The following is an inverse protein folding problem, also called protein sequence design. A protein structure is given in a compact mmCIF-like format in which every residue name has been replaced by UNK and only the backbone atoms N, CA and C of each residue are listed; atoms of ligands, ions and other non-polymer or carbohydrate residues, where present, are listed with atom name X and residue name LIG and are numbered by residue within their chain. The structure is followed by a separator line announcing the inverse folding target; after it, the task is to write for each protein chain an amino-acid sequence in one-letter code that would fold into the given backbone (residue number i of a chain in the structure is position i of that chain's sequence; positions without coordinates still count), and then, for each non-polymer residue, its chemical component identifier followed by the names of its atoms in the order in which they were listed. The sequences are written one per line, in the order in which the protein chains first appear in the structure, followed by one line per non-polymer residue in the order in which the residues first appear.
data_IF_337455036560
#
_entry.id   IF_337455036560
#
_cell.length_a   1.000
_cell.length_b   1.000
_cell.length_c   1.000
_cell.angle_alpha   90.00
_cell.angle_beta   90.00
_cell.angle_gamma   90.00
#
_symmetry.space_group_name_H-M   'P 1'
#
loop_
_entity.id
_entity.type
_entity.pdbx_description
1 polymer ?
#
# COMPACT_ATOMS: atom_id res chain seq x y z
N UNK A 1 17.65 2.70 -8.49
CA UNK A 1 17.63 4.02 -8.29
C UNK A 1 16.63 4.83 -7.50
N UNK A 2 15.46 4.67 -8.21
CA UNK A 2 13.56 5.15 -7.69
C UNK A 2 13.70 4.65 -6.26
N UNK A 3 13.72 3.23 -6.50
CA UNK A 3 13.40 1.89 -5.47
C UNK A 3 14.52 2.59 -4.04
N UNK A 4 15.71 2.55 -4.50
CA UNK A 4 16.25 3.47 -3.21
C UNK A 4 16.33 4.40 -2.82
N UNK A 5 15.87 5.69 -3.77
CA UNK A 5 15.25 6.64 -3.13
C UNK A 5 14.24 6.41 -2.28
N UNK A 6 13.21 5.60 -2.86
CA UNK A 6 12.17 5.73 -2.35
C UNK A 6 12.00 4.75 -0.74
N UNK A 7 13.03 3.96 -0.76
CA UNK A 7 13.78 3.40 0.48
C UNK A 7 14.24 4.01 1.42
N UNK A 8 15.10 4.97 1.03
CA UNK A 8 15.51 5.95 1.66
C UNK A 8 14.39 6.59 2.77
N UNK A 9 13.52 7.52 1.77
CA UNK A 9 12.43 8.26 2.12
C UNK A 9 11.42 7.27 3.07
N UNK A 10 11.29 6.12 2.94
CA UNK A 10 10.26 5.68 3.48
C UNK A 10 10.88 5.65 5.32
N UNK A 11 12.73 4.92 5.10
CA UNK A 11 13.62 4.87 6.24
C UNK A 11 13.55 6.28 7.03
N UNK A 12 13.78 7.33 6.47
CA UNK A 12 14.09 8.53 7.07
C UNK A 12 12.38 8.83 7.78
N UNK A 13 11.61 8.97 6.87
CA UNK A 13 10.15 9.63 7.60
C UNK A 13 9.71 8.19 8.30
N UNK A 14 10.32 6.79 8.57
CA UNK A 14 9.69 6.09 9.85
C UNK A 14 10.92 6.76 11.13
N UNK A 15 12.22 6.84 11.02
CA UNK A 15 12.76 7.22 12.08
C UNK A 15 12.67 8.32 12.54
N UNK A 16 11.94 9.76 11.79
CA UNK A 16 11.52 10.81 12.24
C UNK A 16 10.67 10.71 13.19
N UNK A 17 9.61 9.80 13.02
CA UNK A 17 8.37 9.38 14.09
C UNK A 17 8.71 8.50 14.71
N UNK A 18 9.02 9.31 16.00
CA UNK A 18 9.07 8.35 17.22
C UNK A 18 8.43 7.41 17.76
N UNK A 19 6.97 7.51 17.49
CA UNK A 19 6.11 6.41 17.78
C UNK A 19 5.16 5.74 16.95
N UNK A 20 5.72 5.57 15.45
CA UNK A 20 5.78 5.02 14.42
C UNK A 20 6.80 4.03 14.85
N UNK A 21 7.70 3.98 14.89
CA UNK A 21 9.67 3.89 15.24
C UNK A 21 9.52 2.93 15.88
N UNK A 22 8.71 2.99 17.47
CA UNK A 22 8.39 2.28 18.56
C UNK A 22 7.55 1.47 18.44
N UNK A 23 6.91 1.31 17.76
CA UNK A 23 5.61 0.44 17.40
C UNK A 23 6.15 -0.56 16.29
N UNK A 24 6.65 -0.47 15.27
CA UNK A 24 7.35 -0.82 14.49
C UNK A 24 8.55 -1.91 14.86
N UNK A 25 9.32 -1.10 15.87
CA UNK A 25 10.46 -2.15 16.49
C UNK A 25 10.00 -2.91 17.88
N UNK A 26 8.72 -2.46 18.23
CA UNK A 26 8.29 -3.15 19.91
C UNK A 26 8.78 -2.65 20.74
N UNK A 27 9.31 -1.21 20.19
CA UNK A 27 9.74 -0.36 21.41
C UNK A 27 11.01 -0.97 22.03
N UNK A 28 11.79 -1.92 21.22
CA UNK A 28 12.59 -2.37 21.44
C UNK A 28 14.17 -1.87 21.00
N UNK A 29 14.71 -1.08 21.63
CA UNK A 29 16.03 0.09 22.11
C UNK A 29 16.85 -0.38 20.76
N UNK A 30 17.13 -1.47 20.41
CA UNK A 30 18.34 -2.04 19.87
C UNK A 30 17.74 -1.99 18.22
N UNK A 31 16.88 -2.10 18.02
CA UNK A 31 16.03 -2.38 16.44
C UNK A 31 15.87 -0.66 16.45
N UNK A 32 16.14 -0.52 17.12
CA UNK A 32 15.22 1.46 17.29
C UNK A 32 16.96 2.02 16.59
N UNK A 33 18.13 1.71 17.72
CA UNK A 33 19.41 2.77 17.63
C UNK A 33 19.81 2.17 16.46
N UNK A 34 19.54 0.49 15.63
CA UNK A 34 19.76 0.02 14.26
C UNK A 34 19.02 0.71 13.07
N UNK A 35 18.02 1.04 13.25
CA UNK A 35 17.31 1.80 12.16
C UNK A 35 17.99 2.74 12.37
N UNK A 36 17.99 3.66 13.14
CA UNK A 36 18.51 4.71 13.21
C UNK A 36 20.07 4.90 12.99
N UNK A 37 20.89 4.16 12.69
CA UNK A 37 22.43 4.22 12.05
C UNK A 37 22.11 4.05 10.81
N UNK A 38 21.02 3.06 10.50
CA UNK A 38 20.76 2.55 9.24
C UNK A 38 20.63 3.79 8.04
N UNK A 39 19.32 4.90 9.12
CA UNK A 39 19.20 5.63 8.43
C UNK A 39 20.18 6.95 8.03
N UNK A 40 21.09 7.13 8.95
CA UNK A 40 22.38 7.81 8.63
C UNK A 40 23.33 7.61 7.94
N UNK A 41 23.55 6.32 7.59
CA UNK A 41 24.57 5.69 6.60
C UNK A 41 23.53 5.73 5.29
N UNK A 42 22.82 5.08 5.20
CA UNK A 42 21.56 5.99 4.07
C UNK A 42 21.71 6.89 3.36
N UNK A 43 21.20 8.16 4.50
CA UNK A 43 21.05 9.46 3.88
C UNK A 43 22.81 10.30 3.22
N UNK A 44 23.50 9.51 4.10
CA UNK A 44 25.32 9.56 3.08
C UNK A 44 25.08 9.37 1.81
N UNK A 45 24.55 8.09 1.78
CA UNK A 45 24.35 7.44 0.21
C UNK A 45 23.36 8.31 -0.94
N UNK A 46 22.46 8.58 -0.07
CA UNK A 46 21.49 9.91 -0.90
C UNK A 46 22.63 10.79 -1.47
N UNK A 47 23.33 11.45 -0.96
CA UNK A 47 24.25 12.57 -1.79
C UNK A 47 25.26 11.85 -2.65
N UNK A 48 25.39 10.78 -3.24
CA UNK A 48 25.65 9.99 -4.49
C UNK A 48 24.58 10.02 -5.63
N UNK A 49 23.42 10.11 -5.21
CA UNK A 49 22.09 10.13 -5.95
C UNK A 49 22.45 12.23 -6.52
N UNK A 50 22.92 12.89 -5.94
CA UNK A 50 22.52 14.11 -5.88
C UNK A 50 23.53 14.99 -6.83
N UNK A 51 23.79 14.37 -8.04
CA UNK A 51 24.57 15.33 -9.28
C UNK A 51 23.36 16.77 -10.07
N UNK A 52 24.05 17.62 -10.08
CA UNK A 52 23.33 19.17 -9.79
C UNK A 52 21.74 19.02 -10.68
N UNK A 53 22.45 18.29 -11.74
CA UNK A 53 21.42 18.54 -12.86
C UNK A 53 20.03 17.59 -12.97
N UNK A 54 20.90 16.60 -12.54
CA UNK A 54 20.03 15.49 -12.41
C UNK A 54 19.23 15.21 -10.91
N UNK A 55 18.90 15.85 -10.10
CA UNK A 55 18.07 16.16 -8.92
C UNK A 55 17.19 16.23 -9.20
N UNK A 56 16.73 17.54 -9.52
CA UNK A 56 15.19 17.71 -10.23
C UNK A 56 14.34 16.82 -10.64
N UNK A 57 15.00 16.62 -11.99
CA UNK A 57 14.41 15.45 -13.09
C UNK A 57 14.13 14.04 -12.61
N UNK A 58 15.46 13.75 -11.98
CA UNK A 58 15.44 12.22 -11.70
C UNK A 58 14.10 12.13 -10.33
N UNK A 59 14.36 13.03 -9.12
CA UNK A 59 13.20 12.81 -8.10
C UNK A 59 12.04 13.11 -8.99
N UNK A 60 11.38 14.37 -9.55
CA UNK A 60 10.54 14.13 -9.80
C UNK A 60 9.80 13.10 -11.21
N UNK A 61 10.22 12.23 -11.90
CA UNK A 61 10.83 10.91 -12.48
C UNK A 61 10.29 10.10 -11.67
N UNK A 62 10.96 9.45 -10.01
CA UNK A 62 10.85 8.96 -9.65
C UNK A 62 9.42 8.97 -8.91
N UNK A 63 9.06 10.39 -8.03
CA UNK A 63 7.85 10.78 -7.60
C UNK A 63 6.58 10.03 -8.91
N UNK A 64 6.40 10.04 -10.24
CA UNK A 64 5.69 9.70 -10.95
C UNK A 64 6.25 8.18 -11.07
N UNK A 65 6.87 7.35 -11.32
CA UNK A 65 6.93 5.88 -10.74
C UNK A 65 6.49 5.37 -9.79
N UNK A 66 6.52 6.00 -8.44
CA UNK A 66 6.12 5.63 -7.37
C UNK A 66 4.47 5.66 -7.24
N UNK A 67 3.91 6.94 -7.83
CA UNK A 67 2.57 6.79 -8.24
C UNK A 67 1.64 5.94 -8.64
N UNK A 68 2.39 5.74 -9.82
CA UNK A 68 2.05 4.44 -10.89
C UNK A 68 2.70 3.08 -10.37
N UNK A 69 3.35 2.98 -9.18
CA UNK A 69 3.77 1.70 -8.33
C UNK A 69 2.50 1.87 -7.21
N UNK A 70 2.17 2.80 -6.95
CA UNK A 70 0.82 2.62 -5.52
C UNK A 70 -0.54 2.43 -6.88
N UNK A 71 -0.58 2.49 -7.82
CA UNK A 71 -2.03 2.53 -8.26
C UNK A 71 -2.04 1.43 -8.99
N UNK A 72 -0.84 0.58 -9.94
CA UNK A 72 -1.16 -0.99 -10.03
C UNK A 72 -1.97 -1.24 -8.58
N UNK A 73 -1.22 -1.85 -7.50
CA UNK A 73 -1.66 -2.83 -6.89
C UNK A 73 -3.12 -2.19 -6.09
N UNK A 74 -3.50 -1.19 -6.30
CA UNK A 74 -4.86 -0.31 -5.71
C UNK A 74 -5.91 -0.40 -6.93
N UNK A 75 -5.78 -0.50 -8.25
CA UNK A 75 -6.54 -1.09 -9.28
C UNK A 75 -6.51 -2.81 -9.58
N UNK A 76 -5.69 -3.68 -8.77
CA UNK A 76 -6.37 -4.74 -8.59
C UNK A 76 -7.36 -5.11 -7.40
N UNK A 77 -6.66 -4.48 -6.30
CA UNK A 77 -7.79 -4.75 -5.08
C UNK A 77 -8.90 -3.79 -5.09
N UNK A 78 -9.41 -3.11 -6.46
CA UNK A 78 -10.82 -2.56 -6.63
C UNK A 78 -11.54 -3.38 -7.19
N UNK A 79 -10.67 -3.82 -8.54
CA UNK A 79 -11.04 -5.14 -9.48
C UNK A 79 -11.30 -6.44 -8.51
N UNK A 80 -10.44 -6.77 -7.67
CA UNK A 80 -10.48 -7.77 -6.67
C UNK A 80 -11.91 -7.58 -5.73
N UNK A 81 -12.24 -6.28 -5.15
CA UNK A 81 -13.39 -6.19 -4.51
C UNK A 81 -13.97 -6.48 -5.38
N UNK A 82 -14.61 -5.70 -6.85
CA UNK A 82 -15.54 -5.98 -7.57
C UNK A 82 -16.40 -7.16 -7.75
N UNK A 83 -15.11 -8.18 -8.14
CA UNK A 83 -15.31 -9.39 -8.77
C UNK A 83 -16.40 -10.45 -6.92
N UNK A 84 -15.22 -9.70 -6.49
CA UNK A 84 -15.72 -10.29 -5.22
C UNK A 84 -17.41 -10.23 -5.00
N UNK A 85 -17.50 -8.70 -4.70
CA UNK A 85 -19.30 -8.41 -4.48
C UNK A 85 -19.75 -9.11 -5.72
N UNK A 86 -19.65 -9.08 -6.60
CA UNK A 86 -20.77 -9.62 -7.99
C UNK A 86 -20.85 -11.17 -7.07
N UNK A 87 -19.88 -11.71 -6.96
CA UNK A 87 -19.61 -13.18 -6.65
C UNK A 87 -20.96 -13.09 -5.11
N UNK A 88 -20.54 -11.81 -4.25
CA UNK A 88 -21.23 -11.86 -3.01
C UNK A 88 -23.01 -11.73 -2.89
N UNK A 89 -23.23 -11.18 -4.34
CA UNK A 89 -24.76 -11.20 -5.39
C UNK A 89 -25.26 -12.37 -5.85
N UNK A 90 -24.03 -13.16 -6.07
CA UNK A 90 -25.12 -14.26 -6.70
C UNK A 90 -25.22 -15.50 -6.00
N UNK A 91 -26.10 -15.50 -5.60
CA UNK A 91 -27.18 -16.38 -4.59
C UNK A 91 -26.41 -17.97 -4.41
N UNK A 92 -27.14 -17.99 -5.83
CA UNK A 92 -26.59 -19.65 -6.84
C UNK A 92 -24.81 -19.78 -5.97
N UNK A 93 -23.84 -19.46 -6.52
CA UNK A 93 -22.73 -19.29 -6.80
C UNK A 93 -21.98 -19.58 -5.16
N UNK A 94 -22.84 -18.74 -4.52
CA UNK A 94 -22.47 -18.60 -2.60
C UNK A 94 -22.87 -20.31 -2.44
N UNK A 95 -24.48 -19.96 -2.64
CA UNK A 95 -24.79 -21.38 -1.92
C UNK A 95 -23.93 -22.75 -2.73
N UNK A 96 -23.60 -22.65 -3.79
CA UNK A 96 -22.83 -23.66 -4.32
C UNK A 96 -21.32 -23.58 -3.94
N UNK A 97 -20.76 -22.24 -3.48
CA UNK A 97 -19.62 -22.41 -3.11
C UNK A 97 -19.03 -22.75 -1.42
N UNK A 98 -20.25 -22.27 -0.59
CA UNK A 98 -20.44 -23.00 0.75
C UNK A 98 -21.27 -23.86 1.45
N UNK A 99 -21.58 -24.60 -0.12
CA UNK A 99 -22.58 -25.86 0.47
C UNK A 99 -23.74 -26.01 1.09
N UNK A 100 -24.43 -24.94 0.90
CA UNK A 100 -25.79 -23.79 1.69
C UNK A 100 -25.36 -24.38 2.98
N UNK A 101 -24.19 -24.08 3.69
CA UNK A 101 -24.29 -23.62 5.25
C UNK A 101 -24.38 -22.33 5.27
N UNK A 102 -25.53 -22.06 6.41
CA UNK A 102 -25.49 -20.89 6.61
C UNK A 102 -24.59 -19.96 6.97
N UNK A 103 -23.91 -20.73 8.50
CA UNK A 103 -22.35 -19.46 8.54
C UNK A 103 -21.71 -18.86 7.51
N UNK A 104 -21.57 -19.82 6.71
CA UNK A 104 -20.67 -19.66 6.00
C UNK A 104 -21.02 -18.48 4.89
N UNK A 105 -22.22 -18.78 4.57
CA UNK A 105 -23.10 -17.67 3.78
C UNK A 105 -22.91 -16.26 4.67
N UNK A 106 -23.18 -16.48 6.10
CA UNK A 106 -23.30 -15.18 7.11
C UNK A 106 -21.77 -14.58 6.75
N UNK A 107 -20.70 -15.19 6.39
CA UNK A 107 -19.40 -14.86 6.63
C UNK A 107 -19.48 -14.39 5.48
N UNK A 108 -19.99 -14.22 4.22
CA UNK A 108 -19.12 -14.29 2.85
C UNK A 108 -19.96 -12.62 2.68
N UNK A 109 -21.33 -12.58 3.47
CA UNK A 109 -22.27 -11.40 3.70
C UNK A 109 -21.41 -10.60 4.79
N UNK A 110 -21.19 -10.88 5.61
CA UNK A 110 -19.95 -9.88 6.24
C UNK A 110 -19.10 -9.71 5.91
N UNK A 111 -18.10 -10.36 4.90
CA UNK A 111 -17.17 -9.90 4.01
C UNK A 111 -17.16 -9.17 2.70
N UNK A 112 -18.50 -9.29 2.80
CA UNK A 112 -19.28 -8.45 1.28
C UNK A 112 -19.33 -7.07 2.12
N UNK A 113 -19.70 -6.76 2.57
CA UNK A 113 -20.19 -5.64 3.67
C UNK A 113 -18.71 -4.86 3.47
N UNK A 114 -17.74 -5.52 4.66
CA UNK A 114 -16.42 -4.59 4.62
C UNK A 114 -16.11 -4.52 3.52
N UNK A 115 -15.84 -5.45 2.52
CA UNK A 115 -15.63 -5.01 1.20
C UNK A 115 -16.21 -3.70 0.47
N UNK A 116 -17.07 -3.80 0.36
CA UNK A 116 -18.26 -2.51 0.41
C UNK A 116 -17.02 -0.92 0.81
N UNK A 117 -17.57 -1.73 1.91
CA UNK A 117 -16.65 -0.28 2.32
C UNK A 117 -15.11 0.23 2.43
N UNK A 118 -14.57 -0.71 1.89
CA UNK A 118 -13.12 -0.76 1.98
C UNK A 118 -13.18 0.02 0.04
N UNK A 119 -14.24 -0.80 -0.58
CA UNK A 119 -14.24 -0.27 -1.97
C UNK A 119 -14.47 0.98 -2.17
N UNK A 120 -15.25 1.79 -1.31
CA UNK A 120 -15.66 2.78 -1.52
C UNK A 120 -14.67 4.23 -1.13
N UNK A 121 -14.01 3.43 -0.17
CA UNK A 121 -12.66 4.33 0.53
C UNK A 121 -12.01 4.52 -0.45
N UNK A 122 -11.41 2.98 -1.30
CA UNK A 122 -10.49 3.18 -2.78
C UNK A 122 -11.28 4.33 -3.56
N UNK A 123 -12.34 4.22 -3.88
CA UNK A 123 -12.81 4.90 -4.96
C UNK A 123 -12.96 6.43 -4.58
N UNK A 124 -13.22 6.49 -3.21
CA UNK A 124 -13.41 8.03 -2.80
C UNK A 124 -11.87 8.83 -3.09
N UNK A 125 -10.57 7.93 -2.74
CA UNK A 125 -9.43 8.63 -3.47
C UNK A 125 -9.15 8.59 -5.48
N UNK A 126 -9.45 9.70 -5.95
CA UNK A 126 -10.12 10.20 -6.96
C UNK A 126 -8.54 9.75 -8.22
N UNK A 127 -7.38 9.35 -7.70
CA UNK A 127 -6.36 9.39 -8.86
C UNK A 127 -6.21 7.75 -9.19
N UNK A 128 -6.53 6.58 -8.61
CA UNK A 128 -6.89 5.26 -8.50
C UNK A 128 -7.76 5.17 -9.31
N UNK A 129 -9.14 5.51 -9.43
CA UNK A 129 -10.09 5.14 -10.47
C UNK A 129 -10.19 5.09 -11.44
N UNK A 130 -9.58 6.78 -12.44
CA UNK A 130 -9.52 6.75 -13.16
C UNK A 130 -8.61 6.22 -14.18
N UNK A 131 -7.29 5.55 -13.39
CA UNK A 131 -6.22 5.43 -14.40
C UNK A 131 -6.40 3.44 -13.93
N UNK A 132 -7.19 2.93 -13.12
CA UNK A 132 -7.89 1.36 -13.39
C UNK A 132 -8.65 1.08 -14.24
N UNK A 133 -9.48 1.92 -15.19
CA UNK A 133 -9.94 1.65 -16.19
C UNK A 133 -9.50 1.64 -17.64
N UNK A 134 -8.45 1.92 -17.37
CA UNK A 134 -7.72 1.56 -18.95
C UNK A 134 -6.86 0.60 -18.77
#
# INVERSE_FOLDING_TARGET
KCDELFFLEKLDNLVSNTTALAEKTLNNATKIADLQAKASKDASNATKFQGPQSNTTLVSLCLIVDAHKKEKPQCEEIKGFQKFLAFADNSTAISHKTKNTATKIDEVKAKSSKATTRLAKLQSNATPVSDCAA
#
